data_IF_208409054334
#
_entry.id   IF_208409054334
#
_cell.length_a   1.000
_cell.length_b   1.000
_cell.length_c   1.000
_cell.angle_alpha   90.00
_cell.angle_beta   90.00
_cell.angle_gamma   90.00
#
_symmetry.space_group_name_H-M   'P 1'
#
loop_
_entity.id
_entity.type
_entity.pdbx_description
1 polymer ?
#
# COMPACT_ATOMS: atom_id res chain seq x y z
N UNK A 1 -41.49 22.57 -3.11
CA UNK A 1 -41.16 22.07 -4.41
C UNK A 1 -39.88 22.08 -4.88
N UNK A 2 -39.40 23.64 -4.73
CA UNK A 2 -37.98 24.17 -4.97
C UNK A 2 -36.77 23.02 -3.98
N UNK A 3 -37.45 22.99 -2.69
CA UNK A 3 -36.02 22.29 -1.78
C UNK A 3 -35.78 21.20 -1.69
N UNK A 4 -37.14 20.03 -2.31
CA UNK A 4 -36.61 18.79 -2.80
C UNK A 4 -35.81 18.46 -3.80
N UNK A 5 -35.65 19.33 -5.21
CA UNK A 5 -34.60 19.35 -6.26
C UNK A 5 -33.49 19.85 -5.67
N UNK A 6 -32.90 20.63 -4.47
CA UNK A 6 -32.15 21.27 -4.03
C UNK A 6 -31.12 19.65 -3.63
N UNK A 7 -32.12 19.20 -2.33
CA UNK A 7 -31.74 17.60 -1.98
C UNK A 7 -31.25 16.52 -2.59
N UNK A 8 -31.81 16.51 -3.81
CA UNK A 8 -31.88 15.77 -5.36
C UNK A 8 -30.17 15.68 -5.70
N UNK A 9 -29.98 16.70 -5.64
CA UNK A 9 -28.48 17.63 -6.07
C UNK A 9 -27.63 17.60 -5.29
N UNK A 10 -27.81 17.61 -4.03
CA UNK A 10 -26.68 17.37 -3.25
C UNK A 10 -26.05 16.14 -2.92
N UNK A 11 -27.31 14.87 -2.98
CA UNK A 11 -27.21 13.60 -2.68
C UNK A 11 -26.78 13.01 -3.98
N UNK A 12 -26.68 13.54 -5.56
CA UNK A 12 -26.13 13.02 -6.01
C UNK A 12 -24.32 13.48 -6.46
N UNK A 13 -24.35 14.82 -6.09
CA UNK A 13 -22.85 14.99 -5.49
C UNK A 13 -21.94 14.19 -4.54
N UNK A 14 -22.49 13.74 -3.59
CA UNK A 14 -21.91 13.21 -2.27
C UNK A 14 -22.40 11.72 -3.01
N UNK A 15 -22.73 10.74 -3.53
CA UNK A 15 -22.62 9.64 -4.64
C UNK A 15 -20.97 9.39 -5.44
N UNK A 16 -21.80 10.82 -6.26
CA UNK A 16 -20.03 11.14 -7.22
C UNK A 16 -18.79 10.99 -6.42
N UNK A 17 -18.60 11.90 -5.68
CA UNK A 17 -17.94 11.93 -5.05
C UNK A 17 -17.30 11.06 -4.25
N UNK A 18 -17.66 9.84 -3.81
CA UNK A 18 -17.65 8.60 -3.04
C UNK A 18 -17.40 7.37 -3.96
N UNK A 19 -17.82 7.59 -5.42
CA UNK A 19 -17.31 6.81 -6.09
C UNK A 19 -16.26 7.00 -6.93
N UNK A 20 -15.76 8.11 -6.80
CA UNK A 20 -14.23 8.39 -7.41
C UNK A 20 -13.28 8.39 -6.21
N UNK A 21 -13.34 8.48 -5.52
CA UNK A 21 -12.77 8.33 -4.25
C UNK A 21 -12.47 6.59 -4.28
N UNK A 22 -13.27 5.84 -4.18
CA UNK A 22 -13.53 4.11 -3.92
C UNK A 22 -12.91 4.10 -5.02
N UNK A 23 -12.96 4.54 -6.59
CA UNK A 23 -12.20 4.33 -7.43
C UNK A 23 -10.62 4.27 -7.95
N UNK A 24 -10.35 5.52 -7.26
CA UNK A 24 -8.75 6.19 -6.68
C UNK A 24 -8.33 5.08 -6.02
N UNK A 25 -9.05 4.74 -4.91
CA UNK A 25 -8.28 3.49 -4.01
C UNK A 25 -8.14 2.25 -4.32
N UNK A 26 -9.16 1.72 -5.37
CA UNK A 26 -9.20 -0.01 -6.36
C UNK A 26 -7.34 0.34 -6.69
N UNK A 27 -7.46 1.42 -7.72
CA UNK A 27 -6.44 1.61 -8.61
C UNK A 27 -5.67 1.57 -7.69
N UNK A 28 -4.87 2.08 -6.76
CA UNK A 28 -3.82 2.50 -5.34
C UNK A 28 -3.23 1.33 -5.39
N UNK A 29 -4.76 0.38 -4.54
CA UNK A 29 -4.38 -0.91 -4.04
C UNK A 29 -3.88 -2.17 -4.82
N UNK A 30 -4.52 -1.98 -6.42
CA UNK A 30 -3.46 -2.78 -7.75
C UNK A 30 -2.16 -2.58 -7.86
N UNK A 31 -2.44 -1.05 -7.72
CA UNK A 31 -1.05 -1.03 -7.86
C UNK A 31 -0.39 -1.29 -6.69
N UNK A 32 -0.39 -1.32 -5.67
CA UNK A 32 0.87 -1.19 -4.65
C UNK A 32 0.85 -2.97 -4.86
N UNK A 33 0.12 -3.70 -4.86
CA UNK A 33 -0.19 -5.28 -5.43
C UNK A 33 1.14 -5.47 -6.05
N UNK A 34 0.69 -4.74 -7.05
CA UNK A 34 1.26 -5.53 -8.43
C UNK A 34 3.05 -4.82 -7.84
N UNK A 35 3.59 -3.75 -7.23
CA UNK A 35 4.60 -3.11 -7.28
C UNK A 35 5.03 -4.11 -5.86
N UNK A 36 4.51 -4.46 -4.52
CA UNK A 36 5.16 -5.53 -4.16
C UNK A 36 4.82 -6.71 -4.40
N UNK A 37 4.92 -7.55 -5.18
CA UNK A 37 4.89 -8.74 -5.84
C UNK A 37 5.80 -9.19 -6.66
N UNK A 38 6.18 -7.78 -7.49
CA UNK A 38 7.51 -7.71 -8.06
C UNK A 38 8.64 -7.47 -7.37
N UNK A 39 8.90 -6.51 -6.45
CA UNK A 39 9.92 -5.90 -4.88
C UNK A 39 9.92 -8.06 -4.56
N UNK A 40 9.18 -8.58 -4.29
CA UNK A 40 8.89 -9.99 -3.31
C UNK A 40 9.63 -11.05 -4.34
N UNK A 41 9.36 -10.83 -5.65
CA UNK A 41 9.50 -11.90 -6.27
C UNK A 41 11.34 -11.77 -6.68
N UNK A 42 11.66 -10.10 -6.64
CA UNK A 42 12.93 -9.66 -7.07
C UNK A 42 13.92 -10.26 -5.57
N UNK A 43 13.44 -9.97 -4.22
CA UNK A 43 13.82 -10.64 -3.24
C UNK A 43 14.21 -12.00 -3.02
N UNK A 44 13.63 -12.92 -3.38
CA UNK A 44 13.10 -14.49 -3.55
C UNK A 44 14.49 -14.53 -4.63
N UNK A 45 15.02 -14.13 -5.85
CA UNK A 45 15.53 -14.17 -6.53
C UNK A 45 16.90 -13.87 -6.14
N UNK A 46 17.15 -12.61 -5.49
CA UNK A 46 18.35 -12.22 -5.19
C UNK A 46 19.24 -12.80 -3.20
N UNK A 47 18.19 -13.70 -3.05
CA UNK A 47 18.32 -14.70 -1.61
C UNK A 47 19.83 -15.25 -1.75
N UNK A 48 19.97 -15.96 -2.76
CA UNK A 48 21.63 -16.42 -2.91
C UNK A 48 22.60 -15.62 -3.48
N UNK A 49 22.04 -14.24 -3.77
CA UNK A 49 23.26 -13.43 -4.60
C UNK A 49 24.44 -12.68 -3.58
N UNK A 50 24.94 -11.83 -4.26
CA UNK A 50 26.11 -11.22 -3.56
C UNK A 50 25.44 -10.34 -2.64
N UNK A 51 25.97 -9.71 -1.88
CA UNK A 51 25.68 -8.68 -0.63
C UNK A 51 25.25 -7.31 -1.52
N UNK A 52 25.61 -6.64 -2.41
CA UNK A 52 24.81 -5.78 -2.63
C UNK A 52 23.75 -5.51 -3.65
N UNK A 53 23.47 -6.81 -4.00
CA UNK A 53 22.45 -7.38 -4.80
C UNK A 53 21.22 -7.28 -3.64
N UNK A 54 21.81 -8.29 -2.78
CA UNK A 54 20.60 -8.65 -1.43
C UNK A 54 20.74 -7.03 -0.78
N UNK A 55 21.00 -6.05 -0.98
CA UNK A 55 21.04 -5.39 -0.31
C UNK A 55 19.66 -4.07 -0.93
N UNK A 56 20.22 -4.08 -2.19
CA UNK A 56 18.83 -3.42 -3.32
C UNK A 56 17.78 -3.85 -3.33
N UNK A 57 17.79 -5.12 -3.70
CA UNK A 57 16.32 -6.05 -3.65
C UNK A 57 15.32 -5.55 -2.49
N UNK A 58 16.28 -5.66 -0.79
CA UNK A 58 15.56 -5.42 0.65
C UNK A 58 15.21 -4.12 0.15
N UNK A 59 16.05 -2.97 -0.13
CA UNK A 59 15.96 -1.45 -0.32
C UNK A 59 14.68 -1.28 -1.05
N UNK A 60 14.44 -2.00 -2.06
CA UNK A 60 13.32 -2.05 -3.45
C UNK A 60 11.94 -2.75 -2.55
N UNK A 61 12.00 -3.85 -1.80
CA UNK A 61 11.07 -4.34 -1.04
C UNK A 61 10.50 -2.97 0.51
N UNK A 62 11.27 -2.80 0.77
CA UNK A 62 10.93 -1.88 1.93
C UNK A 62 10.30 -0.76 1.30
N UNK A 63 10.77 -0.37 0.17
CA UNK A 63 9.93 1.26 -0.44
C UNK A 63 8.45 0.48 -0.66
N UNK A 64 8.32 -0.57 -1.25
CA UNK A 64 7.09 -1.35 -2.41
C UNK A 64 6.34 -1.27 -0.50
N UNK A 65 6.38 -1.82 0.32
CA UNK A 65 6.28 -1.72 1.75
C UNK A 65 5.41 -0.87 2.22
N UNK A 66 6.18 0.19 2.05
CA UNK A 66 5.99 1.44 2.63
C UNK A 66 4.84 2.25 1.95
N UNK A 67 4.58 1.77 0.67
CA UNK A 67 3.70 2.32 -0.24
C UNK A 67 2.33 1.55 0.10
N UNK A 68 2.43 0.14 0.01
CA UNK A 68 1.52 -0.80 1.22
C UNK A 68 1.05 -0.01 1.95
N UNK A 69 1.25 0.42 2.94
CA UNK A 69 0.80 1.03 4.92
C UNK A 69 0.84 2.44 3.94
N UNK A 70 0.91 3.18 3.44
CA UNK A 70 -0.09 4.72 3.10
C UNK A 70 -1.07 4.49 2.20
N UNK A 71 -1.39 3.28 1.43
CA UNK A 71 -2.61 3.27 0.66
C UNK A 71 -3.55 2.65 1.57
N UNK A 72 -2.78 1.93 2.15
CA UNK A 72 -3.86 1.01 3.86
C UNK A 72 -4.45 2.07 4.70
N UNK A 73 -3.72 3.10 5.03
CA UNK A 73 -3.83 3.83 5.95
C UNK A 73 -4.87 5.10 5.52
N UNK A 74 -4.94 5.36 4.09
CA UNK A 74 -5.56 6.13 3.58
C UNK A 74 -6.80 5.42 2.75
N UNK A 75 -6.88 3.85 2.28
CA UNK A 75 -8.01 3.16 1.45
C UNK A 75 -8.66 2.44 2.10
N UNK A 76 -8.46 1.79 3.35
CA UNK A 76 -8.29 1.09 4.38
C UNK A 76 -9.65 1.55 5.35
N UNK A 77 -10.77 1.25 5.04
CA UNK A 77 -12.25 1.77 5.93
C UNK A 77 -13.01 0.46 6.54
N UNK A 78 -12.29 -0.88 6.25
CA UNK A 78 -13.40 -1.50 6.81
C UNK A 78 -12.96 -2.57 8.19
N UNK A 79 -13.58 -3.17 8.79
CA UNK A 79 -13.15 -3.49 10.15
C UNK A 79 -11.67 -4.01 10.52
N UNK A 80 -11.08 -4.52 9.38
CA UNK A 80 -10.03 -5.06 9.28
C UNK A 80 -8.48 -3.42 9.41
N UNK A 81 -9.24 -2.93 9.17
CA UNK A 81 -8.13 -1.71 9.08
C UNK A 81 -6.99 -1.59 10.23
N UNK A 82 -7.25 -1.70 11.53
CA UNK A 82 -6.44 -1.63 12.39
C UNK A 82 -5.34 -2.95 12.41
N UNK A 83 -6.25 -4.09 11.84
CA UNK A 83 -5.08 -5.24 12.19
C UNK A 83 -4.17 -5.43 10.74
N UNK A 84 -4.71 -5.03 9.69
CA UNK A 84 -4.24 -4.45 8.24
C UNK A 84 -3.06 -3.58 8.88
N UNK A 85 -2.96 -2.41 9.24
CA UNK A 85 -2.10 -1.66 9.63
C UNK A 85 -1.23 -2.45 10.48
N UNK A 86 -1.25 -3.02 11.80
CA UNK A 86 -0.35 -3.79 12.34
C UNK A 86 0.37 -4.50 12.09
N UNK A 87 -0.18 -5.66 10.82
CA UNK A 87 0.35 -6.44 10.48
C UNK A 87 1.70 -5.71 9.11
N UNK A 88 1.19 -4.98 8.51
CA UNK A 88 1.92 -4.19 7.45
C UNK A 88 3.03 -3.35 8.52
N UNK A 89 2.85 -2.65 9.24
CA UNK A 89 3.91 -1.97 10.09
C UNK A 89 4.99 -3.33 11.30
N UNK A 90 4.41 -4.01 11.18
CA UNK A 90 5.21 -5.26 11.76
C UNK A 90 6.02 -5.95 10.57
N UNK A 91 5.91 -6.16 9.24
CA UNK A 91 6.68 -6.77 8.24
C UNK A 91 7.17 -5.56 8.13
N UNK A 92 6.71 -4.04 7.73
CA UNK A 92 7.62 -2.95 7.48
C UNK A 92 9.08 -2.86 8.44
N UNK A 93 8.58 -3.12 9.79
CA UNK A 93 9.96 -3.14 11.04
C UNK A 93 10.77 -4.30 10.30
N UNK A 94 10.17 -5.48 9.97
CA UNK A 94 11.32 -6.90 10.23
C UNK A 94 12.08 -6.69 8.41
N UNK A 95 11.37 -6.11 7.81
CA UNK A 95 12.40 -6.14 6.68
C UNK A 95 13.47 -4.87 6.70
N UNK A 96 13.26 -3.99 7.17
CA UNK A 96 13.64 -2.96 7.35
C UNK A 96 15.15 -2.99 8.37
N UNK A 97 15.21 -3.91 9.18
CA UNK A 97 16.02 -4.89 9.96
C UNK A 97 16.82 -5.69 9.08
N UNK A 98 16.17 -6.16 8.27
CA UNK A 98 17.00 -7.36 7.35
C UNK A 98 17.35 -6.90 6.18
N UNK A 99 17.34 -5.40 5.70
CA UNK A 99 17.91 -4.13 4.85
C UNK A 99 19.05 -3.66 5.36
N UNK A 100 18.86 -3.59 6.81
CA UNK A 100 19.97 -2.98 7.78
C UNK A 100 21.44 -4.08 7.45
N UNK A 101 20.97 -5.07 7.82
CA UNK A 101 21.60 -6.40 7.57
C UNK A 101 22.03 -6.62 6.45
N UNK A 102 21.58 -7.03 5.33
CA UNK A 102 22.07 -7.20 3.99
C UNK A 102 22.98 -5.86 3.74
N UNK A 103 22.46 -4.49 4.03
CA UNK A 103 23.58 -3.25 3.49
C UNK A 103 24.74 -2.90 4.42
N UNK A 104 25.10 -3.99 5.66
CA UNK A 104 26.10 -3.72 6.34
C UNK A 104 27.44 -3.87 5.70
N UNK A 105 28.71 -3.07 5.35
CA UNK A 105 29.94 -3.82 4.41
C UNK A 105 30.69 -4.50 5.66
#
# INVERSE_FOLDING_TARGET
>A
MTRAKLLCLLTALSIGWTAAAAAACRDDLVKADQDFSKSRSALQAAASAAPPVKCAAYRRHVVSLTQVSKVFARCDTGGDKAKNATQTNSALADFKRQMNEACKK
#
